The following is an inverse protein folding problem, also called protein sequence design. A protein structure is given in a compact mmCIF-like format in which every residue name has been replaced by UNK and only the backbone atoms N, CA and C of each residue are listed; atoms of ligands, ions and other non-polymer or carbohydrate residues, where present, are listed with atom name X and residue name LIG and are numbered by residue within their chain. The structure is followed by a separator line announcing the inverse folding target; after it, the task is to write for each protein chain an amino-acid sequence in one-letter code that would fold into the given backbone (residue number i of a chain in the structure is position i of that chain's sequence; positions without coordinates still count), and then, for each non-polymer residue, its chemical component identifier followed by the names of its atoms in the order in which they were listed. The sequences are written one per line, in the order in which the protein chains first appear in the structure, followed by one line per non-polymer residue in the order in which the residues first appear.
data_IF_431818031182
#
_entry.id   IF_431818031182
#
_cell.length_a   1.000
_cell.length_b   1.000
_cell.length_c   1.000
_cell.angle_alpha   90.00
_cell.angle_beta   90.00
_cell.angle_gamma   90.00
#
_symmetry.space_group_name_H-M   'P 1'
#
loop_
_entity.id
_entity.type
_entity.pdbx_description
1 polymer ?
#
# COMPACT_ATOMS: atom_id res chain seq x y z
N UNK A 1 41.12 -53.98 -20.45
CA UNK A 1 39.66 -52.97 -20.54
C UNK A 1 40.26 -51.60 -19.87
N UNK A 2 41.07 -50.12 -20.92
CA UNK A 2 41.63 -49.20 -20.17
C UNK A 2 40.33 -48.05 -20.35
N UNK A 3 40.19 -47.28 -19.19
CA UNK A 3 39.44 -46.64 -19.33
C UNK A 3 39.84 -45.36 -19.93
N UNK A 4 39.67 -44.36 -20.88
CA UNK A 4 40.12 -43.62 -20.92
C UNK A 4 39.87 -42.07 -20.28
N UNK A 5 41.30 -41.76 -19.36
CA UNK A 5 41.24 -40.19 -18.75
C UNK A 5 41.18 -39.27 -19.88
N UNK A 6 39.89 -38.26 -19.47
CA UNK A 6 39.32 -37.11 -19.97
C UNK A 6 40.86 -36.34 -19.22
N UNK A 7 42.06 -35.84 -20.70
CA UNK A 7 42.56 -34.56 -20.20
C UNK A 7 42.21 -33.19 -20.32
N UNK A 8 42.83 -32.59 -19.39
CA UNK A 8 41.66 -30.68 -19.79
C UNK A 8 42.50 -30.05 -20.50
N UNK A 9 41.93 -29.63 -22.01
CA UNK A 9 42.88 -29.06 -22.97
C UNK A 9 42.19 -27.56 -23.35
N UNK A 10 41.64 -27.31 -21.93
CA UNK A 10 41.12 -25.78 -21.83
C UNK A 10 42.35 -24.60 -21.59
N UNK A 11 43.70 -25.16 -21.17
CA UNK A 11 45.10 -24.45 -21.15
C UNK A 11 45.67 -23.66 -22.03
N UNK A 12 45.47 -24.68 -23.19
CA UNK A 12 46.97 -24.19 -24.05
C UNK A 12 46.12 -23.78 -25.53
N UNK A 13 44.75 -23.42 -25.36
CA UNK A 13 43.91 -21.85 -26.59
C UNK A 13 44.47 -20.65 -26.47
N UNK A 14 45.19 -20.13 -25.81
CA UNK A 14 45.06 -18.81 -24.91
C UNK A 14 46.27 -17.86 -25.57
N UNK A 15 47.32 -18.35 -25.95
CA UNK A 15 48.35 -17.85 -26.89
C UNK A 15 48.66 -18.07 -28.27
N UNK A 16 47.87 -18.11 -28.80
CA UNK A 16 48.56 -17.70 -30.51
C UNK A 16 47.21 -17.04 -31.02
N UNK A 17 46.99 -15.58 -30.92
CA UNK A 17 45.82 -15.01 -31.51
C UNK A 17 46.97 -13.09 -31.06
N UNK A 18 48.33 -13.73 -31.24
CA UNK A 18 48.66 -11.96 -30.62
C UNK A 18 49.98 -11.77 -31.77
N UNK A 19 49.67 -11.74 -32.92
CA UNK A 19 50.93 -11.03 -34.09
C UNK A 19 49.95 -11.12 -35.42
N UNK A 20 48.86 -11.29 -35.54
CA UNK A 20 48.53 -10.86 -37.17
C UNK A 20 47.16 -9.84 -36.99
N UNK A 21 46.89 -8.90 -36.49
CA UNK A 21 45.75 -7.84 -36.52
C UNK A 21 46.15 -6.10 -36.33
N UNK A 22 47.53 -5.91 -36.01
CA UNK A 22 47.80 -4.21 -36.23
C UNK A 22 48.73 -4.22 -37.12
N UNK A 23 48.82 -4.62 -37.65
CA UNK A 23 49.59 -4.39 -39.44
C UNK A 23 48.51 -3.65 -40.25
N UNK A 24 47.34 -4.21 -40.78
CA UNK A 24 46.65 -4.21 -41.38
C UNK A 24 45.67 -3.12 -40.92
N UNK A 25 45.04 -2.75 -39.77
CA UNK A 25 44.78 -1.77 -39.30
C UNK A 25 45.57 -0.07 -39.04
N UNK A 26 46.98 -0.01 -38.84
CA UNK A 26 47.69 0.65 -39.59
C UNK A 26 47.93 1.34 -40.43
N UNK A 27 48.25 0.27 -41.22
CA UNK A 27 48.44 0.78 -42.93
C UNK A 27 46.67 1.41 -43.17
N UNK A 28 45.92 0.89 -42.64
CA UNK A 28 44.21 1.44 -43.15
C UNK A 28 44.02 2.79 -42.75
N UNK A 29 45.06 3.29 -41.90
CA UNK A 29 44.80 4.73 -41.09
C UNK A 29 45.46 5.21 -41.83
N UNK A 30 46.57 5.09 -42.30
CA UNK A 30 48.06 5.86 -43.20
C UNK A 30 47.26 5.95 -44.13
N UNK A 31 46.46 5.41 -45.36
CA UNK A 31 45.81 5.68 -46.58
C UNK A 31 44.37 6.16 -46.20
N UNK A 32 43.95 6.80 -44.98
CA UNK A 32 42.70 7.17 -44.66
C UNK A 32 43.26 8.60 -44.30
N UNK A 33 44.43 9.05 -44.28
CA UNK A 33 45.38 9.87 -43.78
C UNK A 33 45.43 11.09 -44.87
N UNK A 34 45.82 10.63 -45.80
CA UNK A 34 46.36 11.09 -47.52
C UNK A 34 45.38 11.19 -48.48
N UNK A 35 44.02 10.99 -47.84
CA UNK A 35 42.81 11.21 -48.46
C UNK A 35 42.04 11.87 -47.65
N UNK A 36 42.37 13.48 -47.84
CA UNK A 36 41.67 14.68 -47.73
C UNK A 36 40.05 14.11 -48.31
N UNK A 37 39.36 13.44 -48.23
CA UNK A 37 37.57 12.90 -48.73
C UNK A 37 37.35 14.67 -48.47
N UNK A 38 37.04 15.20 -49.59
CA UNK A 38 36.21 16.05 -50.10
C UNK A 38 34.62 15.41 -49.78
N UNK A 39 35.01 16.36 -48.12
CA UNK A 39 33.11 15.86 -47.33
C UNK A 39 32.45 16.16 -48.37
N UNK A 40 31.39 16.11 -49.34
CA UNK A 40 30.59 16.57 -49.82
C UNK A 40 29.70 17.26 -48.76
N UNK A 41 29.13 18.57 -49.16
CA UNK A 41 28.51 19.60 -48.52
C UNK A 41 27.08 18.90 -47.84
N UNK A 42 26.69 18.01 -48.65
CA UNK A 42 25.84 16.82 -47.99
C UNK A 42 26.54 15.64 -46.81
N UNK A 43 27.42 15.03 -47.12
CA UNK A 43 27.81 14.56 -46.01
C UNK A 43 28.02 15.02 -44.98
N UNK A 44 28.58 16.50 -44.60
CA UNK A 44 28.72 16.91 -43.20
C UNK A 44 26.93 17.85 -43.08
N UNK A 45 26.04 17.61 -44.32
CA UNK A 45 24.56 18.03 -43.33
C UNK A 45 24.31 16.24 -42.72
N UNK A 46 24.47 15.12 -43.03
CA UNK A 46 24.26 14.40 -43.07
C UNK A 46 24.65 13.75 -41.56
N UNK A 47 25.78 14.34 -41.07
CA UNK A 47 26.38 14.01 -39.99
C UNK A 47 26.22 14.96 -38.80
N UNK A 48 25.47 15.95 -39.29
CA UNK A 48 24.75 17.11 -38.18
C UNK A 48 23.10 16.71 -37.89
N UNK A 49 22.56 16.47 -38.97
CA UNK A 49 21.77 15.74 -38.95
C UNK A 49 21.71 14.05 -37.64
N UNK A 50 22.37 13.64 -38.08
CA UNK A 50 22.63 11.89 -37.04
C UNK A 50 23.08 12.66 -35.27
N UNK A 51 24.30 13.97 -35.63
CA UNK A 51 24.23 14.49 -34.00
C UNK A 51 22.52 15.11 -33.69
N UNK A 52 22.17 15.44 -34.11
CA UNK A 52 20.37 16.11 -33.85
C UNK A 52 19.84 14.67 -33.39
N UNK A 53 19.13 13.83 -34.21
CA UNK A 53 18.88 12.53 -33.80
C UNK A 53 19.42 12.04 -33.04
N UNK A 54 20.64 11.38 -32.50
CA UNK A 54 21.40 10.71 -31.40
C UNK A 54 21.05 12.04 -30.05
N UNK A 55 21.02 13.36 -30.00
CA UNK A 55 20.27 13.94 -29.00
C UNK A 55 18.84 14.11 -28.76
N UNK A 56 18.11 13.53 -29.93
CA UNK A 56 16.55 13.64 -29.54
C UNK A 56 16.41 12.59 -28.96
N UNK A 57 17.10 11.16 -29.71
CA UNK A 57 17.16 9.69 -28.99
C UNK A 57 17.82 9.84 -27.42
N UNK A 58 18.87 10.27 -27.40
CA UNK A 58 18.95 10.47 -26.08
C UNK A 58 17.98 10.90 -25.01
N UNK A 59 16.80 12.61 -25.12
CA UNK A 59 16.50 13.04 -24.81
C UNK A 59 15.22 12.09 -24.42
N UNK A 60 15.00 11.53 -25.58
CA UNK A 60 13.69 10.99 -25.24
C UNK A 60 13.68 9.31 -24.47
N UNK A 61 15.16 9.02 -24.67
CA UNK A 61 15.36 7.47 -23.72
C UNK A 61 15.72 8.00 -22.35
N UNK A 62 16.32 8.95 -22.13
CA UNK A 62 15.80 10.10 -20.64
C UNK A 62 14.61 10.27 -19.76
N UNK A 63 13.75 10.77 -21.01
CA UNK A 63 12.50 10.83 -20.53
C UNK A 63 11.62 9.47 -20.25
N UNK A 64 11.67 8.73 -21.09
CA UNK A 64 10.99 7.12 -20.98
C UNK A 64 11.07 6.66 -19.74
N UNK A 65 13.32 6.55 -19.25
CA UNK A 65 12.93 6.14 -17.82
C UNK A 65 12.92 6.97 -16.88
N UNK A 66 12.45 8.27 -16.42
CA UNK A 66 12.22 9.26 -15.76
C UNK A 66 10.12 8.72 -15.38
N UNK A 67 9.86 8.61 -16.97
CA UNK A 67 8.48 7.38 -16.91
C UNK A 67 8.37 6.49 -16.12
N UNK A 68 8.90 6.04 -16.70
CA UNK A 68 8.96 4.22 -15.95
C UNK A 68 9.73 4.13 -14.58
N UNK A 69 10.06 4.62 -13.76
CA UNK A 69 10.38 5.24 -12.57
C UNK A 69 9.76 5.40 -12.01
N UNK A 70 9.12 6.60 -12.63
CA UNK A 70 7.72 7.52 -11.55
C UNK A 70 6.08 6.17 -11.48
N UNK A 71 6.21 5.77 -12.52
CA UNK A 71 5.69 4.98 -12.48
C UNK A 71 5.39 3.10 -11.64
N UNK A 72 6.67 3.31 -11.49
CA UNK A 72 7.20 2.24 -10.39
C UNK A 72 6.95 2.77 -9.08
N UNK A 73 7.42 4.08 -8.70
CA UNK A 73 7.18 4.28 -7.68
C UNK A 73 6.05 5.14 -7.52
N UNK A 74 5.20 5.20 -8.34
CA UNK A 74 3.02 4.67 -8.39
C UNK A 74 2.86 3.68 -7.95
N UNK A 75 3.49 2.55 -8.41
CA UNK A 75 2.57 1.39 -8.19
C UNK A 75 2.92 0.95 -6.50
N UNK A 76 4.39 0.76 -6.74
CA UNK A 76 5.03 0.65 -5.20
C UNK A 76 3.78 1.77 -3.64
N UNK A 77 4.07 2.83 -4.20
CA UNK A 77 3.43 3.03 -3.17
C UNK A 77 1.44 2.70 -3.31
N UNK A 78 0.91 2.69 -4.29
CA UNK A 78 -0.53 2.19 -4.36
C UNK A 78 -0.45 0.91 -3.51
N UNK A 79 0.07 -0.02 -3.76
CA UNK A 79 0.44 -1.23 -2.96
C UNK A 79 0.62 -1.10 -1.66
N UNK A 80 1.61 -0.16 -1.54
CA UNK A 80 1.85 0.16 0.33
C UNK A 80 0.40 1.16 0.44
N UNK A 81 -0.16 1.62 0.13
CA UNK A 81 -1.51 2.53 0.26
C UNK A 81 -2.70 1.22 0.31
N UNK A 82 -2.93 0.93 -0.24
CA UNK A 82 -3.25 -0.64 -0.33
C UNK A 82 -3.49 -1.34 0.68
N UNK A 83 -2.44 -1.71 1.33
CA UNK A 83 -2.07 -2.90 2.32
C UNK A 83 -2.24 -2.15 3.50
N UNK A 84 -2.39 -0.47 3.96
CA UNK A 84 -2.36 0.29 4.88
C UNK A 84 -3.69 0.19 4.88
N UNK A 85 -4.52 0.66 3.90
CA UNK A 85 -5.64 0.68 4.20
C UNK A 85 -6.81 -0.54 4.41
N UNK A 86 -5.87 -1.62 4.11
CA UNK A 86 -6.26 -3.30 4.62
C UNK A 86 -6.73 -3.73 6.01
N UNK A 87 -4.67 -3.04 6.54
CA UNK A 87 -4.73 -3.13 7.80
C UNK A 87 -5.45 -2.10 8.77
N UNK A 88 -5.86 -1.23 8.14
CA UNK A 88 -6.47 -0.02 9.20
C UNK A 88 -7.77 0.06 9.17
N UNK A 89 -8.52 -1.34 8.63
CA UNK A 89 -10.62 -1.71 8.61
C UNK A 89 -10.75 -2.26 9.93
N UNK A 90 -11.31 -1.38 10.46
CA UNK A 90 -11.76 -2.29 11.56
C UNK A 90 -12.29 -3.26 11.85
N UNK A 91 -12.18 -4.29 12.98
CA UNK A 91 -12.55 -5.31 13.25
C UNK A 91 -14.24 -6.04 13.15
N UNK A 92 -14.87 -6.30 12.09
CA UNK A 92 -15.70 -6.88 11.78
C UNK A 92 -15.67 -8.34 13.00
N UNK A 93 -17.17 -8.19 13.75
CA UNK A 93 -17.33 -8.96 14.99
C UNK A 93 -17.87 -10.57 14.14
N UNK A 94 -17.60 -11.43 14.46
CA UNK A 94 -17.91 -12.66 13.74
C UNK A 94 -19.59 -13.06 14.87
N UNK A 95 -20.80 -13.25 13.66
CA UNK A 95 -21.53 -13.43 13.99
C UNK A 95 -21.75 -15.20 15.06
N UNK A 96 -22.86 -15.15 15.51
CA UNK A 96 -23.09 -17.13 15.64
C UNK A 96 -23.00 -17.67 14.65
N UNK A 97 -23.94 -17.14 13.15
CA UNK A 97 -24.22 -17.80 11.91
C UNK A 97 -22.57 -18.16 11.33
N UNK A 98 -21.68 -16.91 11.60
CA UNK A 98 -20.69 -17.48 10.63
C UNK A 98 -19.57 -18.46 11.73
N UNK A 99 -19.96 -18.75 13.07
CA UNK A 99 -19.24 -19.39 13.77
C UNK A 99 -19.82 -20.98 13.61
N UNK A 100 -21.18 -21.21 13.56
CA UNK A 100 -22.24 -22.60 12.65
C UNK A 100 -21.49 -22.94 11.49
N UNK A 101 -21.78 -22.10 10.74
CA UNK A 101 -20.84 -22.29 9.08
C UNK A 101 -19.96 -23.00 9.48
N UNK A 102 -18.65 -22.38 10.00
CA UNK A 102 -17.20 -22.35 9.77
C UNK A 102 -17.71 -24.33 10.38
N UNK A 103 -18.12 -24.19 11.38
CA UNK A 103 -17.81 -25.41 12.13
C UNK A 103 -18.69 -26.72 11.28
N UNK A 104 -19.68 -26.30 10.32
CA UNK A 104 -20.41 -27.52 9.66
C UNK A 104 -20.37 -27.23 8.14
N UNK A 105 -19.52 -26.12 8.07
CA UNK A 105 -19.28 -26.29 6.38
C UNK A 105 -19.26 -27.53 5.32
N UNK A 106 -18.15 -28.26 6.19
CA UNK A 106 -17.91 -29.43 5.62
C UNK A 106 -18.70 -30.64 5.87
N UNK A 107 -19.98 -30.70 6.74
CA UNK A 107 -20.73 -31.80 7.01
C UNK A 107 -22.15 -31.11 6.33
N UNK A 108 -22.42 -30.52 5.83
CA UNK A 108 -23.42 -29.54 5.17
C UNK A 108 -23.23 -29.79 3.59
N UNK A 109 -21.66 -29.53 3.21
CA UNK A 109 -21.63 -29.61 1.94
C UNK A 109 -21.45 -27.75 1.11
N UNK A 110 -22.49 -27.35 1.67
CA UNK A 110 -22.90 -26.11 1.29
C UNK A 110 -23.04 -24.32 1.99
N UNK A 111 -22.71 -23.46 1.55
CA UNK A 111 -23.37 -22.34 2.26
C UNK A 111 -24.98 -22.14 2.38
N UNK A 112 -25.63 -22.79 1.49
CA UNK A 112 -26.85 -22.39 1.57
C UNK A 112 -27.54 -23.16 2.02
N UNK A 113 -27.21 -25.00 2.43
CA UNK A 113 -27.74 -25.37 3.18
C UNK A 113 -27.49 -25.24 4.80
N UNK A 114 -26.03 -24.92 5.29
CA UNK A 114 -25.59 -24.62 6.43
C UNK A 114 -26.47 -23.18 6.78
N UNK A 115 -26.82 -22.21 6.10
CA UNK A 115 -27.96 -21.36 6.39
C UNK A 115 -29.47 -21.58 6.57
N UNK A 116 -29.69 -22.60 6.04
CA UNK A 116 -31.31 -22.67 5.84
C UNK A 116 -31.50 -23.81 7.44
N UNK A 117 -30.28 -24.41 7.50
CA UNK A 117 -30.15 -25.50 8.90
C UNK A 117 -30.31 -24.25 10.17
N UNK A 118 -29.33 -23.15 10.00
CA UNK A 118 -29.49 -22.09 11.18
C UNK A 118 -30.81 -21.59 11.73
N UNK A 119 -31.63 -21.55 10.21
CA UNK A 119 -32.53 -20.94 10.65
C UNK A 119 -33.63 -21.88 11.45
N UNK A 120 -33.91 -23.41 11.03
CA UNK A 120 -33.93 -24.09 11.56
C UNK A 120 -33.83 -24.45 13.26
N UNK A 121 -33.04 -24.18 13.79
CA UNK A 121 -32.20 -24.55 14.97
C UNK A 121 -32.99 -23.78 15.88
N UNK A 122 -33.61 -23.79 16.79
CA UNK A 122 -34.43 -23.15 18.09
C UNK A 122 -32.98 -22.35 19.01
N UNK A 123 -33.84 -21.55 19.69
CA UNK A 123 -33.10 -20.57 20.28
C UNK A 123 -31.83 -21.19 21.65
N UNK A 124 -32.15 -22.26 22.09
CA UNK A 124 -31.52 -22.77 22.70
C UNK A 124 -30.05 -23.70 21.82
N UNK A 125 -30.51 -24.35 20.79
CA UNK A 125 -29.36 -24.69 19.84
C UNK A 125 -28.15 -23.51 19.19
N UNK A 126 -29.01 -22.69 19.42
CA UNK A 126 -28.20 -21.40 18.89
C UNK A 126 -27.23 -20.79 19.96
N UNK A 127 -27.85 -21.02 21.18
CA UNK A 127 -26.80 -20.60 22.14
C UNK A 127 -25.66 -20.69 22.44
N UNK A 128 -24.58 -22.22 22.38
CA UNK A 128 -23.65 -22.59 22.85
C UNK A 128 -23.09 -21.91 21.08
N UNK A 129 -23.36 -21.73 19.76
CA UNK A 129 -22.96 -20.35 19.01
C UNK A 129 -22.50 -19.01 19.52
N UNK A 130 -23.56 -18.87 20.21
CA UNK A 130 -23.84 -16.90 20.59
C UNK A 130 -22.19 -16.91 21.60
N UNK A 131 -22.09 -18.19 22.27
CA UNK A 131 -21.41 -17.71 23.54
C UNK A 131 -20.05 -18.09 22.90
N UNK A 132 -19.94 -19.17 22.31
CA UNK A 132 -18.38 -19.06 21.38
C UNK A 132 -18.01 -17.83 19.96
N UNK A 133 -18.86 -17.33 19.55
CA UNK A 133 -19.06 -16.10 18.90
C UNK A 133 -18.09 -14.80 19.61
N UNK A 134 -19.03 -14.66 21.04
CA UNK A 134 -18.30 -14.00 22.29
C UNK A 134 -17.39 -13.79 22.30
N UNK A 135 -17.20 -15.04 22.45
CA UNK A 135 -15.84 -15.52 23.10
C UNK A 135 -14.60 -15.51 22.39
N UNK A 136 -14.96 -15.70 21.18
CA UNK A 136 -14.11 -15.57 20.17
C UNK A 136 -13.81 -13.83 20.02
N UNK A 137 -15.04 -12.82 19.56
CA UNK A 137 -14.89 -11.83 19.48
C UNK A 137 -14.33 -11.05 20.71
N UNK A 138 -13.81 -11.56 21.83
CA UNK A 138 -13.32 -10.93 23.03
C UNK A 138 -11.75 -11.10 23.08
N UNK A 139 -11.69 -12.49 22.60
CA UNK A 139 -10.32 -12.96 22.05
C UNK A 139 -10.08 -11.17 21.48
N UNK A 140 -10.41 -11.89 20.08
CA UNK A 140 -9.88 -10.68 19.03
C UNK A 140 -10.37 -9.25 19.06
N UNK A 141 -10.75 -8.71 20.32
CA UNK A 141 -10.73 -7.15 20.17
C UNK A 141 -9.76 -7.05 21.15
N UNK A 142 -8.88 -7.58 22.21
CA UNK A 142 -7.92 -7.98 22.20
C UNK A 142 -6.71 -8.09 21.62
N UNK A 143 -6.43 -8.40 19.70
CA UNK A 143 -5.77 -8.13 19.24
C UNK A 143 -5.88 -7.36 18.12
N UNK A 144 -6.94 -6.74 18.11
CA UNK A 144 -7.42 -5.84 17.21
C UNK A 144 -8.13 -4.76 17.87
N UNK A 145 -7.42 -3.80 18.23
CA UNK A 145 -7.63 -3.12 19.20
C UNK A 145 -8.63 -1.90 18.43
N UNK A 146 -9.50 -0.87 19.43
CA UNK A 146 -10.71 -0.64 18.39
C UNK A 146 -9.36 0.77 17.97
N UNK A 147 -9.74 1.57 16.66
CA UNK A 147 -9.03 3.09 16.65
C UNK A 147 -9.52 4.00 17.90
N UNK A 148 -8.60 5.06 18.45
CA UNK A 148 -8.37 5.78 19.34
C UNK A 148 -9.57 6.94 19.20
N UNK A 149 -10.15 7.23 19.79
CA UNK A 149 -11.47 8.23 19.45
C UNK A 149 -10.20 9.64 19.44
N UNK A 150 -11.05 10.25 18.20
CA UNK A 150 -10.59 11.84 18.13
C UNK A 150 -11.26 12.80 19.59
N UNK A 151 -10.69 13.66 20.08
CA UNK A 151 -11.49 14.68 21.00
C UNK A 151 -12.61 15.21 19.96
N UNK A 152 -13.57 15.08 21.11
CA UNK A 152 -14.30 15.93 20.52
C UNK A 152 -14.33 17.38 20.01
N UNK A 153 -15.42 17.66 19.36
CA UNK A 153 -15.12 19.20 18.82
C UNK A 153 -15.72 20.14 19.80
N UNK A 154 -15.89 21.31 19.46
CA UNK A 154 -16.17 22.46 20.73
C UNK A 154 -17.57 22.17 20.67
N UNK A 155 -18.53 22.09 19.72
CA UNK A 155 -19.65 22.09 19.91
C UNK A 155 -20.43 20.42 19.80
N UNK A 156 -19.40 19.44 19.50
CA UNK A 156 -20.29 18.16 20.36
C UNK A 156 -20.32 17.86 21.89
N UNK A 157 -18.91 18.69 22.35
CA UNK A 157 -18.66 18.95 23.73
C UNK A 157 -19.81 19.93 24.54
N UNK A 158 -20.21 21.19 23.83
CA UNK A 158 -21.30 21.85 24.49
C UNK A 158 -22.63 20.82 24.43
N UNK A 159 -23.22 20.29 22.84
CA UNK A 159 -24.18 19.54 23.43
C UNK A 159 -24.70 18.48 23.80
N UNK A 160 -23.41 17.79 24.49
CA UNK A 160 -23.57 16.99 25.11
C UNK A 160 -23.37 17.41 27.36
N UNK A 161 -22.76 18.87 27.01
CA UNK A 161 -23.12 19.41 28.54
C UNK A 161 -24.52 20.19 28.67
N UNK A 162 -24.93 20.35 27.45
CA UNK A 162 -26.54 20.68 27.48
C UNK A 162 -27.47 20.15 26.93
N UNK A 163 -27.54 18.89 26.98
CA UNK A 163 -28.09 17.85 26.46
C UNK A 163 -29.47 17.44 27.26
N UNK A 164 -30.77 18.01 26.80
CA UNK A 164 -31.87 17.45 27.96
C UNK A 164 -32.13 16.32 27.36
N UNK A 165 -32.46 15.36 28.53
CA UNK A 165 -32.17 13.66 28.50
C UNK A 165 -34.15 13.84 27.59
N UNK A 166 -34.86 14.45 28.05
CA UNK A 166 -36.62 14.25 28.15
C UNK A 166 -36.98 14.71 27.41
N UNK A 167 -37.14 15.63 26.13
CA UNK A 167 -37.07 16.28 24.87
C UNK A 167 -36.50 15.46 23.48
N UNK A 168 -37.61 15.09 22.81
CA UNK A 168 -36.99 14.55 20.99
C UNK A 168 -35.98 15.28 20.62
N UNK A 169 -35.21 14.91 19.73
CA UNK A 169 -33.61 14.72 19.94
C UNK A 169 -33.94 15.81 18.70
N UNK A 170 -35.08 16.31 17.76
CA UNK A 170 -35.11 17.15 16.86
C UNK A 170 -35.41 18.33 17.31
N UNK A 171 -36.01 18.34 18.59
CA UNK A 171 -35.93 19.77 19.27
C UNK A 171 -35.08 19.75 20.24
N UNK A 172 -34.63 19.01 20.91
CA UNK A 172 -33.43 19.14 21.58
C UNK A 172 -31.96 19.84 20.96
N UNK A 173 -31.62 19.05 19.80
CA UNK A 173 -30.34 19.30 18.87
C UNK A 173 -30.58 21.09 18.26
N UNK A 174 -31.96 21.26 17.08
CA UNK A 174 -32.21 22.83 17.53
C UNK A 174 -31.89 24.12 18.32
N UNK A 175 -32.66 23.56 19.62
CA UNK A 175 -32.62 24.17 20.85
C UNK A 175 -30.87 24.23 21.26
N UNK A 176 -30.30 23.29 21.06
CA UNK A 176 -28.55 23.54 21.29
C UNK A 176 -27.88 24.36 20.10
N UNK A 177 -28.40 23.81 18.85
CA UNK A 177 -28.00 25.17 17.79
C UNK A 177 -28.23 26.39 17.98
N UNK A 178 -29.00 26.38 18.62
CA UNK A 178 -29.53 27.99 18.58
C UNK A 178 -29.01 28.67 19.31
N UNK A 179 -28.95 28.30 20.98
CA UNK A 179 -27.82 28.04 21.90
C UNK A 179 -26.56 28.89 21.86
N UNK A 180 -25.73 27.47 20.71
CA UNK A 180 -25.01 27.70 20.39
C UNK A 180 -24.19 28.77 19.54
N UNK A 181 -25.45 29.52 18.71
CA UNK A 181 -24.97 30.77 17.60
C UNK A 181 -24.90 31.81 18.60
N UNK A 182 -25.74 31.81 19.53
CA UNK A 182 -25.80 32.89 20.50
C UNK A 182 -24.28 33.36 21.39
N UNK A 183 -23.74 32.10 21.97
CA UNK A 183 -23.00 31.82 22.32
C UNK A 183 -21.13 33.17 22.08
N UNK A 184 -20.82 33.91 22.67
CA UNK A 184 -19.84 34.81 22.48
C UNK A 184 -18.65 33.95 21.70
N UNK A 185 -17.22 34.17 21.14
CA UNK A 185 -16.07 33.61 20.71
C UNK A 185 -15.40 33.04 21.74
N UNK A 186 -15.16 33.65 23.25
CA UNK A 186 -14.73 33.10 24.35
C UNK A 186 -15.48 32.13 25.19
N UNK A 187 -16.64 32.02 24.58
CA UNK A 187 -17.80 30.95 25.19
C UNK A 187 -17.21 29.89 24.50
N UNK A 188 -17.23 30.00 23.41
CA UNK A 188 -16.99 28.45 22.76
C UNK A 188 -15.57 28.30 22.91
N UNK A 189 -14.59 29.25 22.38
CA UNK A 189 -13.30 28.16 23.15
C UNK A 189 -12.77 27.88 24.17
N UNK A 190 -13.86 28.11 25.23
CA UNK A 190 -13.82 27.01 26.52
C UNK A 190 -14.14 25.70 26.43
N UNK A 191 -14.96 25.45 25.05
CA UNK A 191 -15.39 23.87 24.83
C UNK A 191 -14.65 23.38 24.02
N UNK A 192 -13.61 24.16 23.85
CA UNK A 192 -12.87 23.42 22.20
C UNK A 192 -11.75 22.96 23.28
N UNK A 193 -11.24 21.42 21.89
CA UNK A 193 -10.40 20.68 22.84
C UNK A 193 -9.38 21.08 23.13
N UNK A 194 -8.61 20.97 23.88
CA UNK A 194 -7.40 21.21 24.81
C UNK A 194 -6.10 20.95 23.58
N UNK A 195 -4.89 21.45 24.03
CA UNK A 195 -4.01 21.34 22.70
C UNK A 195 -3.56 19.78 23.40
N UNK A 196 -3.13 19.38 24.64
CA UNK A 196 -2.60 18.18 24.92
C UNK A 196 -3.43 16.96 24.49
N UNK A 197 -5.01 17.06 24.75
CA UNK A 197 -6.02 15.84 24.01
C UNK A 197 -5.68 16.07 22.81
N UNK A 198 -5.36 16.98 22.15
CA UNK A 198 -5.26 16.33 20.35
C UNK A 198 -3.46 15.90 20.53
N UNK A 199 -2.64 16.29 21.22
CA UNK A 199 -1.70 15.41 21.25
C UNK A 199 -1.34 13.85 21.92
N UNK A 200 -2.14 13.97 22.53
CA UNK A 200 -2.52 12.70 23.23
C UNK A 200 -3.04 12.14 22.33
N UNK A 201 -4.23 12.16 21.34
CA UNK A 201 -4.78 11.27 20.04
C UNK A 201 -4.04 10.99 19.17
N UNK A 202 -2.79 12.43 18.80
CA UNK A 202 -1.82 11.81 17.78
C UNK A 202 -0.80 11.00 17.91
N UNK A 203 -0.22 10.86 19.53
CA UNK A 203 -0.20 9.92 19.68
C UNK A 203 0.01 8.08 19.54
N UNK A 204 -1.62 8.67 20.38
CA UNK A 204 -1.88 7.07 20.06
C UNK A 204 -2.74 6.64 19.37
N UNK A 205 -2.76 7.57 17.87
CA UNK A 205 -3.56 7.00 16.87
C UNK A 205 -2.01 6.92 16.40
N UNK A 206 -1.53 7.23 15.96
CA UNK A 206 0.32 6.93 15.55
C UNK A 206 0.55 5.32 16.09
N UNK A 207 0.85 5.13 17.65
CA UNK A 207 1.13 3.72 17.95
C UNK A 207 0.24 3.13 17.33
N UNK A 208 -1.24 2.86 17.58
CA UNK A 208 -2.18 2.15 17.19
C UNK A 208 -1.98 1.96 15.65
N UNK A 209 -1.76 2.98 14.79
CA UNK A 209 -1.41 2.60 13.51
C UNK A 209 -0.52 1.43 13.14
N UNK A 210 0.56 1.61 13.98
CA UNK A 210 1.59 0.73 13.61
C UNK A 210 1.88 -0.43 14.10
N UNK A 211 0.86 -0.65 15.24
CA UNK A 211 0.34 -1.58 15.89
C UNK A 211 -0.10 -2.64 14.60
N UNK A 212 -1.49 -1.52 14.11
CA UNK A 212 -2.40 -2.53 13.18
C UNK A 212 -1.09 -2.94 12.09
N UNK A 213 -0.69 -2.26 11.38
CA UNK A 213 0.00 -2.62 10.37
C UNK A 213 1.61 -3.91 10.42
N UNK A 214 1.94 -3.71 11.77
CA UNK A 214 2.33 -5.13 12.33
C UNK A 214 1.81 -6.07 12.48
N UNK A 215 0.76 -6.06 13.37
CA UNK A 215 -0.11 -7.36 13.18
C UNK A 215 -0.96 -8.23 11.56
N UNK A 216 -0.64 -7.31 11.10
CA UNK A 216 -1.11 -7.30 9.74
C UNK A 216 -0.47 -8.26 8.64
N UNK A 217 0.98 -7.83 9.21
CA UNK A 217 1.84 -8.04 8.63
C UNK A 217 2.74 -9.46 9.37
N UNK A 218 2.32 -9.76 9.88
CA UNK A 218 2.65 -10.84 11.18
C UNK A 218 1.63 -12.44 10.63
N UNK A 219 0.30 -11.68 9.92
CA UNK A 219 -0.89 -13.01 10.04
C UNK A 219 -0.88 -13.10 8.33
N UNK A 220 -0.40 -12.17 7.46
CA UNK A 220 -0.37 -12.84 5.94
C UNK A 220 1.19 -13.74 6.06
#
# INVERSE_FOLDING_TARGET
MFQIARLNTAKYAAFQVRAFSAGPMLAAKAVAAKSKKVVSPEAKALEKELKKEKLTLAKLAAKVKKVEESEKEKKTQASIERREKKALKPYKKLSPLNVFIKENYKSLGSLKDASHKWTELTESEKEPFVQKAEKLNAENLKLYTPKPVSPAPAYARFTKANWVSNEDFSVASKAAAEKWRQLTKEEKDAYSPKPEEWEAYRKAFASWREERIKLYASKL
#
